data_IF_072929731511
#
_entry.id   IF_072929731511
#
_cell.length_a   1.000
_cell.length_b   1.000
_cell.length_c   1.000
_cell.angle_alpha   90.00
_cell.angle_beta   90.00
_cell.angle_gamma   90.00
#
_symmetry.space_group_name_H-M   'P 1'
#
loop_
_entity.id
_entity.type
_entity.pdbx_description
1 polymer ?
#
# COMPACT_ATOMS: atom_id res chain seq x y z
N UNK A 1 -24.37 2.13 60.40
CA UNK A 1 -22.78 2.36 60.92
C UNK A 1 -22.40 0.79 61.51
N UNK A 2 -21.45 0.10 60.88
CA UNK A 2 -21.49 -0.95 61.41
C UNK A 2 -19.43 -0.97 61.18
N UNK A 3 -18.91 -1.68 62.52
CA UNK A 3 -17.10 -1.49 62.46
C UNK A 3 -16.75 -3.24 62.38
N UNK A 4 -15.90 -3.09 61.38
CA UNK A 4 -15.74 -5.16 61.59
C UNK A 4 -14.28 -5.15 60.68
N UNK A 5 -13.31 -5.37 61.36
CA UNK A 5 -12.48 -6.51 61.43
C UNK A 5 -11.27 -6.56 60.47
N UNK A 6 -10.37 -5.99 61.40
CA UNK A 6 -8.69 -6.04 60.74
C UNK A 6 -8.95 -7.68 60.13
N UNK A 7 -8.38 -7.99 59.29
CA UNK A 7 -7.92 -9.24 58.97
C UNK A 7 -6.12 -9.28 58.75
N UNK A 8 -5.24 -9.66 59.66
CA UNK A 8 -3.88 -10.06 59.48
C UNK A 8 -4.00 -11.30 58.40
N UNK A 9 -3.23 -11.16 57.03
CA UNK A 9 -2.85 -12.75 56.30
C UNK A 9 -1.03 -12.69 57.15
N UNK A 10 -0.34 -13.80 56.93
CA UNK A 10 0.41 -14.05 57.48
C UNK A 10 1.63 -14.39 56.26
N UNK A 11 2.57 -13.79 56.30
CA UNK A 11 3.94 -13.55 55.48
C UNK A 11 4.48 -14.92 55.63
N UNK A 12 4.15 -16.07 54.47
CA UNK A 12 4.77 -17.29 54.29
C UNK A 12 5.99 -16.94 53.71
N UNK A 13 7.23 -16.71 53.92
CA UNK A 13 8.61 -17.05 53.56
C UNK A 13 8.68 -18.65 52.79
N UNK A 14 8.52 -18.50 51.64
CA UNK A 14 9.03 -19.89 50.62
C UNK A 14 9.80 -19.48 49.67
N UNK A 15 11.08 -18.95 49.93
CA UNK A 15 12.74 -19.23 49.37
C UNK A 15 12.91 -20.48 49.63
N UNK A 16 13.79 -20.67 48.72
CA UNK A 16 14.62 -22.15 48.40
C UNK A 16 14.25 -23.23 48.16
N UNK A 17 14.60 -23.65 47.00
CA UNK A 17 15.65 -25.08 46.69
C UNK A 17 14.67 -25.79 45.29
N UNK A 18 15.33 -25.51 44.24
CA UNK A 18 15.95 -26.48 43.40
C UNK A 18 15.48 -25.81 42.01
N UNK A 19 16.44 -25.39 41.15
CA UNK A 19 17.73 -25.92 40.51
C UNK A 19 17.19 -26.91 40.12
N UNK A 20 17.61 -27.02 38.62
CA UNK A 20 18.01 -28.45 37.59
C UNK A 20 17.17 -29.21 37.00
N UNK A 21 16.90 -28.52 35.79
CA UNK A 21 16.91 -28.95 34.38
C UNK A 21 16.99 -27.62 33.60
N UNK A 22 17.26 -27.61 32.79
CA UNK A 22 18.92 -27.64 32.07
C UNK A 22 18.00 -28.46 30.85
N UNK A 23 16.67 -28.62 30.87
CA UNK A 23 16.38 -28.87 29.05
C UNK A 23 16.22 -27.97 28.17
N UNK A 24 16.83 -27.75 27.39
CA UNK A 24 16.86 -26.93 25.79
C UNK A 24 15.28 -26.35 25.46
N UNK A 25 15.07 -25.27 25.79
CA UNK A 25 14.59 -24.32 25.41
C UNK A 25 15.74 -23.71 24.61
N UNK A 26 15.95 -24.42 23.16
CA UNK A 26 15.64 -24.19 22.13
C UNK A 26 14.59 -23.08 22.11
N UNK A 27 14.89 -22.20 23.11
CA UNK A 27 14.86 -20.78 22.09
C UNK A 27 15.00 -20.10 20.29
N UNK A 28 14.25 -21.61 19.38
CA UNK A 28 13.82 -20.77 18.34
C UNK A 28 12.78 -19.97 18.74
N UNK A 29 13.10 -18.46 18.90
CA UNK A 29 12.59 -17.79 18.81
C UNK A 29 11.57 -17.39 17.58
N UNK A 30 10.50 -17.61 17.73
CA UNK A 30 9.05 -17.35 16.68
C UNK A 30 9.09 -16.05 16.08
N UNK A 31 10.07 -16.48 15.34
CA UNK A 31 10.15 -15.29 14.36
C UNK A 31 9.03 -15.23 13.38
N UNK A 32 8.74 -16.27 13.15
CA UNK A 32 7.31 -16.26 12.74
C UNK A 32 5.87 -15.84 13.20
N UNK A 33 6.19 -14.95 14.18
CA UNK A 33 4.61 -14.52 15.57
C UNK A 33 4.65 -13.20 15.68
N UNK A 34 5.63 -12.52 14.75
CA UNK A 34 5.62 -11.04 15.25
C UNK A 34 4.43 -10.60 14.12
N UNK A 35 3.37 -11.53 14.53
CA UNK A 35 1.79 -10.92 14.33
C UNK A 35 2.23 -9.20 14.61
N UNK A 36 2.39 -8.63 13.17
CA UNK A 36 2.12 -7.29 13.00
C UNK A 36 0.70 -6.89 13.91
N UNK A 37 0.79 -6.72 15.41
CA UNK A 37 -0.48 -5.52 15.48
C UNK A 37 -0.89 -4.50 14.58
N UNK A 38 -1.61 -4.99 13.72
CA UNK A 38 -1.61 -4.00 12.31
C UNK A 38 -2.69 -3.01 13.26
N UNK A 39 -1.78 -1.93 13.17
CA UNK A 39 -2.59 -0.77 14.38
C UNK A 39 -3.92 -0.80 13.08
N UNK A 40 -5.56 -0.21 13.84
CA UNK A 40 -6.69 0.24 13.17
C UNK A 40 -6.69 1.31 11.64
N UNK A 41 -5.50 1.72 12.00
CA UNK A 41 -5.04 2.92 11.34
C UNK A 41 -4.67 2.24 9.56
N UNK A 42 -3.91 1.32 9.66
CA UNK A 42 -3.18 0.35 8.99
C UNK A 42 -4.13 -0.55 8.31
N UNK A 43 -5.15 -0.89 8.94
CA UNK A 43 -6.10 -1.63 8.01
C UNK A 43 -7.16 -0.80 6.91
N UNK A 44 -7.10 0.95 7.86
CA UNK A 44 -7.88 1.21 6.67
C UNK A 44 -6.96 1.66 5.28
N UNK A 45 -5.74 2.23 5.31
CA UNK A 45 -4.81 2.43 4.35
C UNK A 45 -4.93 0.78 3.41
N UNK A 46 -4.89 -0.44 3.93
CA UNK A 46 -4.83 -1.43 2.93
C UNK A 46 -6.19 -1.70 2.45
N UNK A 47 -7.53 -1.43 3.57
CA UNK A 47 -8.87 -1.25 2.65
C UNK A 47 -8.65 -0.07 1.47
N UNK A 48 -8.68 1.07 1.26
CA UNK A 48 -8.55 2.17 0.32
C UNK A 48 -7.38 1.23 -0.83
N UNK A 49 -6.51 0.66 -0.48
CA UNK A 49 -5.46 0.58 -1.71
C UNK A 49 -5.85 -0.83 -2.39
N UNK A 50 -6.70 -1.54 -1.77
CA UNK A 50 -7.38 -2.51 -2.30
C UNK A 50 -8.41 -1.99 -3.47
N UNK A 51 -9.49 -1.27 -2.73
CA UNK A 51 -10.39 -0.36 -3.60
C UNK A 51 -10.07 0.29 -4.40
N UNK A 52 -8.77 0.84 -4.43
CA UNK A 52 -8.07 1.58 -5.22
C UNK A 52 -7.75 1.06 -6.55
N UNK A 53 -7.20 -0.40 -6.26
CA UNK A 53 -7.20 -1.64 -7.16
C UNK A 53 -7.58 -2.04 -8.06
N UNK A 54 -9.01 -2.64 -7.28
CA UNK A 54 -10.32 -3.29 -7.91
C UNK A 54 -10.76 -2.03 -8.79
N UNK A 55 -10.68 -0.95 -8.39
CA UNK A 55 -11.03 0.30 -9.50
C UNK A 55 -9.74 0.23 -10.52
N UNK A 56 -8.85 0.03 -10.36
CA UNK A 56 -8.08 0.11 -11.58
C UNK A 56 -8.39 -0.61 -12.43
N UNK A 57 -8.65 -1.89 -11.86
CA UNK A 57 -8.44 -3.47 -12.50
C UNK A 57 -9.84 -3.18 -13.42
N UNK A 58 -11.22 -2.87 -13.01
CA UNK A 58 -12.14 -2.52 -13.32
C UNK A 58 -12.12 -1.51 -14.67
N UNK A 59 -11.32 -0.37 -14.22
CA UNK A 59 -11.39 0.37 -15.29
C UNK A 59 -9.99 -0.51 -16.25
N UNK A 60 -9.32 -1.17 -16.15
CA UNK A 60 -8.78 -1.84 -17.38
C UNK A 60 -9.19 -2.89 -17.77
N UNK A 61 -10.20 -3.29 -17.48
CA UNK A 61 -11.07 -4.37 -17.74
C UNK A 61 -11.93 -3.76 -18.97
N UNK A 62 -12.66 -2.79 -18.57
CA UNK A 62 -13.84 -1.95 -19.39
C UNK A 62 -12.58 -1.16 -20.37
N UNK A 63 -11.50 -0.92 -19.92
CA UNK A 63 -11.10 -0.50 -21.70
C UNK A 63 -10.71 -1.38 -22.29
N UNK A 64 -10.31 -2.84 -22.12
CA UNK A 64 -9.64 -3.86 -23.06
C UNK A 64 -11.22 -4.32 -23.69
N UNK A 65 -12.46 -4.62 -22.79
CA UNK A 65 -13.84 -4.94 -22.93
C UNK A 65 -14.18 -4.35 -24.17
N UNK A 66 -14.81 -3.12 -24.29
CA UNK A 66 -15.15 -2.03 -25.00
C UNK A 66 -14.43 -2.22 -26.50
N UNK A 67 -15.39 -2.02 -27.18
CA UNK A 67 -15.25 -2.17 -28.55
C UNK A 67 -14.26 -1.10 -29.36
N UNK A 68 -15.23 -0.02 -28.56
CA UNK A 68 -14.53 1.45 -28.57
C UNK A 68 -13.23 1.30 -28.73
N UNK A 69 -12.14 0.63 -27.83
CA UNK A 69 -10.63 0.43 -27.94
C UNK A 69 -10.11 -0.41 -29.10
N UNK A 70 -10.63 -1.56 -29.30
CA UNK A 70 -10.37 -2.36 -30.78
C UNK A 70 -10.07 -1.27 -31.92
N UNK A 71 -11.43 -0.72 -31.62
CA UNK A 71 -11.21 0.17 -33.42
C UNK A 71 -10.18 0.83 -33.67
N UNK A 72 -9.35 1.58 -32.52
CA UNK A 72 -8.03 2.23 -32.91
C UNK A 72 -7.29 1.61 -33.83
N UNK A 73 -6.94 0.84 -33.77
CA UNK A 73 -5.88 -0.06 -34.80
C UNK A 73 -6.57 -0.60 -36.06
N UNK A 74 -7.60 -0.27 -36.34
CA UNK A 74 -8.36 -0.81 -37.55
C UNK A 74 -7.82 -0.24 -39.09
N UNK A 75 -7.44 -0.81 -39.96
CA UNK A 75 -6.62 -0.82 -40.86
C UNK A 75 -7.07 0.32 -41.59
N UNK A 76 -8.55 0.26 -41.43
CA UNK A 76 -9.27 1.28 -42.41
C UNK A 76 -9.32 2.19 -41.96
N UNK A 77 -8.99 3.21 -40.66
CA UNK A 77 -8.99 4.20 -39.94
C UNK A 77 -7.82 4.18 -40.47
N UNK A 78 -6.54 3.79 -40.33
CA UNK A 78 -5.48 3.75 -41.05
C UNK A 78 -5.09 4.23 -42.43
N UNK A 79 -5.92 3.90 -43.16
CA UNK A 79 -6.34 3.48 -44.80
C UNK A 79 -6.81 5.39 -45.28
N UNK A 80 -7.89 5.76 -44.27
CA UNK A 80 -8.39 6.62 -44.30
C UNK A 80 -7.90 8.17 -44.31
N UNK A 81 -7.00 7.90 -43.21
CA UNK A 81 -6.16 8.65 -42.91
C UNK A 81 -5.01 9.02 -43.32
N UNK A 82 -4.19 7.82 -44.10
CA UNK A 82 -3.71 8.18 -45.26
C UNK A 82 -3.92 8.82 -46.31
N UNK A 83 -5.04 8.61 -46.56
CA UNK A 83 -5.82 9.13 -47.99
C UNK A 83 -6.42 10.58 -47.78
N UNK A 84 -6.38 11.09 -46.34
CA UNK A 84 -6.98 12.65 -46.17
C UNK A 84 -5.46 12.91 -46.15
N UNK A 85 -4.70 12.51 -45.57
CA UNK A 85 -2.93 12.92 -45.57
C UNK A 85 -2.99 13.48 -47.37
N UNK A 86 -3.21 12.89 -48.20
CA UNK A 86 -2.53 12.51 -49.95
C UNK A 86 -3.32 13.50 -50.31
N UNK A 87 -5.11 13.76 -49.97
CA UNK A 87 -5.57 14.91 -50.75
C UNK A 87 -4.83 16.28 -50.25
N UNK A 88 -4.62 16.19 -48.84
CA UNK A 88 -4.05 17.30 -48.43
C UNK A 88 -2.73 18.05 -48.72
N UNK A 89 -2.03 16.74 -49.65
CA UNK A 89 -0.59 17.70 -49.97
C UNK A 89 -1.04 17.72 -51.57
N UNK A 90 -2.35 17.98 -52.09
CA UNK A 90 -2.96 18.00 -53.53
C UNK A 90 -3.75 19.21 -53.13
N UNK A 91 -3.64 19.76 -52.32
CA UNK A 91 -4.39 21.35 -52.34
C UNK A 91 -5.77 21.76 -52.29
N UNK A 92 -6.19 19.92 -52.23
CA UNK A 92 -7.84 19.62 -52.43
C UNK A 92 -8.45 20.17 -51.29
N UNK A 93 -9.57 21.24 -51.29
CA UNK A 93 -10.49 21.06 -50.07
C UNK A 93 -11.24 19.76 -49.36
N UNK A 94 -11.12 19.30 -48.25
CA UNK A 94 -11.18 17.63 -47.93
C UNK A 94 -12.88 18.39 -47.80
N UNK A 95 -13.47 16.76 -48.37
CA UNK A 95 -14.52 16.65 -48.35
C UNK A 95 -15.32 16.67 -46.94
N UNK A 96 -16.41 17.41 -47.27
CA UNK A 96 -17.28 17.58 -45.34
C UNK A 96 -17.21 16.15 -44.94
N UNK A 97 -17.34 15.11 -45.29
CA UNK A 97 -17.81 14.01 -44.55
C UNK A 97 -16.45 13.43 -43.82
N UNK A 98 -14.83 13.31 -44.68
CA UNK A 98 -13.67 13.66 -43.87
C UNK A 98 -13.30 14.30 -42.83
N UNK A 99 -14.71 15.79 -42.65
CA UNK A 99 -13.80 16.38 -41.88
C UNK A 99 -15.08 15.97 -40.61
N UNK A 100 -16.06 15.62 -40.29
CA UNK A 100 -16.82 14.91 -39.54
C UNK A 100 -16.66 13.94 -39.02
N UNK A 101 -16.08 13.05 -39.47
CA UNK A 101 -14.91 11.63 -39.00
C UNK A 101 -14.28 11.70 -38.92
N UNK A 102 -12.98 12.82 -38.91
CA UNK A 102 -11.77 13.91 -38.20
C UNK A 102 -12.36 13.90 -36.57
N UNK A 103 -13.26 15.02 -36.58
CA UNK A 103 -14.06 15.46 -35.22
C UNK A 103 -14.23 13.94 -34.23
N UNK A 104 -15.29 13.20 -34.51
CA UNK A 104 -15.91 11.85 -34.25
C UNK A 104 -13.95 10.81 -33.70
N UNK A 105 -12.80 11.02 -34.74
CA UNK A 105 -11.76 10.23 -33.91
C UNK A 105 -11.10 11.15 -33.09
N UNK A 106 -11.08 12.28 -33.02
CA UNK A 106 -10.24 13.23 -32.18
C UNK A 106 -11.12 13.28 -30.77
N UNK A 107 -12.61 13.57 -30.70
CA UNK A 107 -13.51 13.31 -29.62
C UNK A 107 -13.09 11.99 -28.97
N UNK A 108 -12.77 10.97 -29.83
CA UNK A 108 -12.76 9.56 -29.25
C UNK A 108 -11.45 9.23 -28.61
N UNK A 109 -9.68 10.18 -29.29
CA UNK A 109 -8.47 10.20 -28.87
C UNK A 109 -8.27 11.10 -27.58
N UNK A 110 -9.46 12.11 -27.60
CA UNK A 110 -9.30 12.97 -26.31
C UNK A 110 -10.17 12.32 -25.01
N UNK A 111 -10.82 11.56 -25.25
CA UNK A 111 -11.58 10.08 -24.38
C UNK A 111 -10.39 8.77 -23.60
N UNK A 112 -10.15 8.15 -24.82
CA UNK A 112 -8.48 7.78 -24.51
C UNK A 112 -7.84 8.11 -23.67
N UNK A 113 -7.12 9.62 -23.89
CA UNK A 113 -5.95 10.19 -23.37
C UNK A 113 -6.51 10.67 -22.21
N UNK A 114 -7.76 11.35 -21.89
CA UNK A 114 -8.44 11.87 -20.41
C UNK A 114 -8.59 10.33 -19.34
N UNK A 115 -8.86 9.10 -19.87
CA UNK A 115 -8.72 7.54 -19.34
C UNK A 115 -7.45 7.61 -18.85
N UNK A 116 -6.64 7.57 -19.72
CA UNK A 116 -5.16 7.11 -19.26
C UNK A 116 -4.75 7.75 -18.13
N UNK A 117 -4.98 9.37 -18.43
CA UNK A 117 -4.37 10.40 -17.85
C UNK A 117 -5.06 9.96 -16.46
N UNK A 118 -6.06 10.01 -16.03
CA UNK A 118 -6.63 9.07 -14.90
C UNK A 118 -6.67 7.87 -14.31
N UNK A 119 -5.91 7.22 -15.27
CA UNK A 119 -5.35 5.97 -14.69
C UNK A 119 -4.05 6.26 -14.46
N UNK A 120 -2.94 6.56 -14.59
CA UNK A 120 -1.64 7.61 -14.43
C UNK A 120 -1.71 8.00 -13.15
N UNK A 121 -2.68 8.80 -12.99
CA UNK A 121 -3.05 9.92 -11.75
C UNK A 121 -3.32 9.00 -10.56
N UNK A 122 -4.25 7.87 -10.87
CA UNK A 122 -4.36 7.05 -9.76
C UNK A 122 -3.46 6.28 -9.14
N UNK A 123 -2.80 5.99 -10.29
CA UNK A 123 -1.30 4.90 -9.61
C UNK A 123 -0.18 5.91 -9.34
N UNK A 124 0.05 7.07 -9.74
CA UNK A 124 0.82 7.91 -9.17
C UNK A 124 0.41 8.52 -7.57
N UNK A 125 -1.08 8.67 -7.04
CA UNK A 125 -1.33 8.63 -5.94
C UNK A 125 -1.34 7.10 -4.97
N UNK A 126 -1.41 6.13 -5.84
CA UNK A 126 -0.98 4.58 -4.66
C UNK A 126 0.27 4.96 -4.73
N UNK A 127 1.22 5.00 -5.36
CA UNK A 127 2.71 5.16 -5.23
C UNK A 127 3.02 6.14 -3.84
N UNK A 128 2.74 7.25 -4.26
CA UNK A 128 2.27 8.40 -2.98
C UNK A 128 1.98 8.03 -1.44
N UNK A 129 1.06 7.31 -1.56
CA UNK A 129 0.34 7.05 -0.47
C UNK A 129 1.70 5.64 0.19
N UNK A 130 2.51 4.99 -0.97
CA UNK A 130 2.85 3.42 -0.14
C UNK A 130 4.21 4.32 0.21
N UNK A 131 4.48 5.54 -0.64
CA UNK A 131 5.79 6.01 0.10
C UNK A 131 6.14 6.35 1.31
N UNK A 132 4.53 7.06 1.62
CA UNK A 132 3.91 7.47 2.88
C UNK A 132 3.73 6.63 3.77
N UNK A 133 3.33 5.29 3.35
CA UNK A 133 3.41 4.12 4.75
C UNK A 133 4.68 3.88 4.89
N UNK A 134 5.36 3.65 4.01
CA UNK A 134 6.95 3.42 4.32
C UNK A 134 7.52 3.85 5.26
N UNK A 135 7.36 5.52 4.79
CA UNK A 135 8.18 6.36 5.86
C UNK A 135 7.54 6.62 7.64
N UNK A 136 6.52 6.37 7.57
CA UNK A 136 5.69 5.76 8.88
C UNK A 136 6.41 4.75 9.38
N UNK A 137 6.46 4.21 8.84
CA UNK A 137 6.57 2.24 9.27
C UNK A 137 8.52 2.84 9.65
N UNK A 138 9.13 3.31 8.73
CA UNK A 138 10.58 3.56 9.14
C UNK A 138 10.74 4.36 10.37
N UNK A 139 10.22 5.13 10.77
CA UNK A 139 10.12 6.36 11.47
C UNK A 139 9.52 5.32 13.33
N UNK A 140 8.66 4.31 12.68
CA UNK A 140 8.34 3.31 14.01
C UNK A 140 9.16 2.19 14.00
N UNK A 141 9.49 2.06 12.93
CA UNK A 141 10.95 1.24 13.61
C UNK A 141 12.17 1.32 14.35
N UNK A 142 12.54 2.92 13.70
CA UNK A 142 13.32 3.11 14.35
C UNK A 142 13.19 4.25 16.10
N UNK A 143 12.15 3.99 16.23
CA UNK A 143 11.63 4.22 17.62
C UNK A 143 11.66 3.07 18.71
N UNK A 144 10.94 1.81 17.50
CA UNK A 144 11.30 0.34 17.81
C UNK A 144 13.17 0.09 18.86
N UNK A 145 13.68 0.37 17.88
CA UNK A 145 15.07 -0.17 18.19
C UNK A 145 15.61 1.06 18.95
N UNK A 146 15.44 1.89 19.29
CA UNK A 146 16.18 3.10 19.92
C UNK A 146 15.85 2.70 21.61
N UNK A 147 14.50 2.30 21.66
CA UNK A 147 13.76 2.00 22.75
C UNK A 147 14.42 0.16 23.40
N UNK A 148 14.67 -0.39 22.62
CA UNK A 148 15.45 -1.71 22.55
C UNK A 148 16.70 -1.36 23.37
N UNK A 149 17.74 -1.12 22.42
CA UNK A 149 19.07 0.21 23.04
C UNK A 149 19.10 0.68 24.28
N UNK A 150 17.93 1.07 24.53
CA UNK A 150 17.95 1.88 26.05
C UNK A 150 17.35 0.97 27.00
N UNK A 151 16.84 -0.42 26.72
CA UNK A 151 16.70 -1.04 27.57
C UNK A 151 18.15 -1.94 28.11
N UNK A 152 18.61 -2.52 26.92
CA UNK A 152 19.71 -2.95 26.86
C UNK A 152 20.91 -2.15 27.73
N UNK A 153 20.86 -0.72 27.66
CA UNK A 153 21.99 -0.17 27.99
C UNK A 153 21.74 -0.09 29.60
N UNK A 154 20.19 0.27 30.51
CA UNK A 154 19.46 0.27 31.13
C UNK A 154 20.44 -0.91 32.23
N UNK A 155 19.99 -2.25 31.54
CA UNK A 155 20.26 -3.52 32.33
C UNK A 155 21.81 -3.35 32.70
N UNK A 156 22.66 -3.33 31.79
CA UNK A 156 24.03 -3.44 32.09
C UNK A 156 24.60 -1.92 33.10
N UNK A 157 23.80 -0.98 33.06
CA UNK A 157 24.24 0.00 34.28
C UNK A 157 23.47 -0.11 35.07
N UNK A 158 22.13 -1.40 35.66
CA UNK A 158 21.83 -1.96 36.76
C UNK A 158 22.86 -2.76 37.34
N UNK A 159 23.63 -3.62 36.38
CA UNK A 159 24.15 -4.88 36.92
C UNK A 159 25.32 -4.17 37.54
N UNK A 160 26.21 -3.08 37.13
CA UNK A 160 27.55 -2.28 37.88
C UNK A 160 27.40 -1.64 38.96
N UNK A 161 26.01 -1.39 39.07
CA UNK A 161 25.42 -0.52 40.79
C UNK A 161 25.74 -1.79 41.66
N UNK A 162 25.14 -3.43 41.33
CA UNK A 162 25.11 -4.03 42.18
C UNK A 162 26.14 -4.95 42.95
N UNK A 163 27.34 -4.76 41.93
CA UNK A 163 28.57 -5.48 42.24
C UNK A 163 29.70 -4.51 43.36
N UNK A 164 29.21 -3.51 43.46
CA UNK A 164 30.24 -3.02 44.61
C UNK A 164 29.70 -2.87 46.06
#
# INVERSE_FOLDING_TARGET
MCPGSNGSRPRKRQEHLRQGSSEKASDAAPEGRLWLRVTPRQRRIRVWAGLLMVVLLSLVYVGLTNPFFRGVGDARVRSLTRVAMAARREGRTPPAAAERARRAVVARLMVIGAYWAVCLGLSAVLVLLAVKDLRELQKSYWRAHLQAAERETGRLLGRTQRGT
#
